data_IF_132717136216
#
_entry.id   IF_132717136216
#
_cell.length_a   1.000
_cell.length_b   1.000
_cell.length_c   1.000
_cell.angle_alpha   90.00
_cell.angle_beta   90.00
_cell.angle_gamma   90.00
#
_symmetry.space_group_name_H-M   'P 1'
#
loop_
_entity.id
_entity.type
_entity.pdbx_description
1 polymer ?
#
# COMPACT_ATOMS: atom_id res chain seq x y z
N UNK A 1 -13.99 -16.21 7.87
CA UNK A 1 -12.86 -15.97 7.14
C UNK A 1 -11.94 -15.29 7.93
N UNK A 2 -10.95 -15.51 8.04
CA UNK A 2 -9.28 -15.17 9.02
C UNK A 2 -9.21 -13.84 8.51
N UNK A 3 -8.84 -12.86 9.60
CA UNK A 3 -8.90 -11.18 9.60
C UNK A 3 -7.14 -11.31 9.25
N UNK A 4 -6.66 -11.20 7.99
CA UNK A 4 -5.51 -11.06 7.66
C UNK A 4 -5.26 -10.59 6.39
N UNK A 5 -4.36 -10.10 5.70
CA UNK A 5 -4.36 -9.05 4.44
C UNK A 5 -4.70 -10.35 3.43
N UNK A 6 -4.75 -9.89 2.44
CA UNK A 6 -5.09 -10.77 1.32
C UNK A 6 -4.90 -10.19 -0.17
N UNK A 7 -3.48 -10.62 -0.66
CA UNK A 7 -2.62 -10.53 -1.72
C UNK A 7 -2.82 -11.47 -2.96
N UNK A 8 -3.57 -10.55 -4.04
CA UNK A 8 -3.53 -11.33 -4.95
C UNK A 8 -5.26 -12.32 -5.00
N UNK A 9 -6.07 -11.86 -4.46
CA UNK A 9 -7.36 -12.52 -4.74
C UNK A 9 -8.42 -12.48 -5.48
N UNK A 10 -7.83 -11.85 -6.56
CA UNK A 10 -8.88 -11.86 -7.85
C UNK A 10 -9.06 -12.89 -8.27
N UNK A 11 -10.27 -13.57 -8.70
CA UNK A 11 -10.62 -15.38 -9.15
C UNK A 11 -10.44 -15.59 -8.64
N UNK A 12 -10.69 -15.54 -7.02
CA UNK A 12 -10.42 -16.66 -5.93
C UNK A 12 -11.64 -16.16 -5.21
N UNK A 13 -12.35 -17.70 -4.41
CA UNK A 13 -13.46 -17.77 -3.96
C UNK A 13 -13.59 -17.09 -2.66
N UNK A 14 -14.43 -16.42 -2.65
CA UNK A 14 -14.65 -15.17 -1.52
C UNK A 14 -13.79 -14.05 -1.80
N UNK A 15 -14.10 -13.65 -2.70
CA UNK A 15 -13.23 -12.46 -3.49
C UNK A 15 -13.96 -10.86 -2.51
N UNK A 16 -15.35 -11.34 -2.97
CA UNK A 16 -16.03 -9.95 -1.91
C UNK A 16 -15.58 -9.66 -0.15
N UNK A 17 -15.53 -10.37 0.23
CA UNK A 17 -15.40 -11.03 1.67
C UNK A 17 -13.51 -10.65 1.79
N UNK A 18 -12.67 -11.15 0.99
CA UNK A 18 -11.30 -10.58 0.95
C UNK A 18 -10.94 -8.95 0.72
N UNK A 19 -11.75 -8.61 0.00
CA UNK A 19 -11.85 -7.28 -0.11
C UNK A 19 -12.84 -6.18 0.56
N UNK A 20 -13.63 -6.95 1.54
CA UNK A 20 -14.00 -5.98 2.64
C UNK A 20 -13.05 -6.20 4.03
N UNK A 21 -12.38 -7.47 3.82
CA UNK A 21 -11.57 -7.76 5.37
C UNK A 21 -10.19 -6.75 4.95
N UNK A 22 -9.49 -6.73 3.83
CA UNK A 22 -8.46 -5.60 3.78
C UNK A 22 -8.65 -4.37 3.55
N UNK A 23 -9.95 -3.87 3.21
CA UNK A 23 -10.73 -2.68 3.29
C UNK A 23 -10.53 -2.09 5.21
N UNK A 24 -11.08 -2.96 5.62
CA UNK A 24 -10.86 -2.67 7.09
C UNK A 24 -9.78 -3.00 8.07
N UNK A 25 -8.60 -3.65 7.41
CA UNK A 25 -7.10 -3.69 7.67
C UNK A 25 -6.77 -2.25 7.21
N UNK A 26 -7.21 -1.82 5.85
CA UNK A 26 -6.46 -0.38 5.87
C UNK A 26 -7.10 0.80 6.34
N UNK A 27 -8.33 0.84 6.70
CA UNK A 27 -9.11 1.62 7.74
C UNK A 27 -8.18 1.62 8.80
N UNK A 28 -7.70 0.68 9.51
CA UNK A 28 -7.39 0.78 10.73
C UNK A 28 -5.71 0.89 10.97
N UNK A 29 -5.11 0.53 9.86
CA UNK A 29 -3.62 1.59 9.36
C UNK A 29 -3.85 3.15 8.92
N UNK A 30 -5.25 3.24 8.65
CA UNK A 30 -5.02 4.60 8.60
C UNK A 30 -6.21 5.69 9.27
N UNK A 31 -6.34 5.28 10.00
CA UNK A 31 -6.45 5.79 11.55
C UNK A 31 -5.53 5.76 12.49
N UNK A 32 -4.57 4.69 12.54
CA UNK A 32 -3.72 4.60 13.46
C UNK A 32 -2.44 5.51 13.15
N UNK A 33 -1.92 5.21 11.86
CA UNK A 33 -0.97 6.19 11.51
C UNK A 33 -1.36 7.31 10.18
N UNK A 34 -0.45 8.46 10.65
CA UNK A 34 -0.17 9.64 9.95
C UNK A 34 0.42 9.01 8.78
N UNK A 35 0.07 8.64 7.47
CA UNK A 35 0.40 8.21 6.65
C UNK A 35 0.62 9.61 5.18
N UNK A 36 1.60 10.22 4.27
CA UNK A 36 1.59 10.78 3.32
C UNK A 36 2.05 9.79 2.20
N UNK A 37 0.94 9.58 1.07
CA UNK A 37 1.41 8.98 0.02
C UNK A 37 1.53 9.98 -1.11
N UNK A 38 2.25 9.93 -2.44
CA UNK A 38 2.20 10.94 -3.54
C UNK A 38 1.98 9.83 -4.77
N UNK A 39 0.46 10.04 -5.54
CA UNK A 39 0.08 9.33 -6.21
C UNK A 39 1.32 9.40 -8.00
N UNK A 40 1.81 10.42 -8.08
CA UNK A 40 2.18 11.00 -9.11
C UNK A 40 4.02 10.55 -9.08
N UNK A 41 4.79 10.92 -7.86
CA UNK A 41 5.87 11.43 -7.83
C UNK A 41 6.82 10.61 -7.36
N UNK A 42 7.70 9.98 -7.44
CA UNK A 42 8.35 8.30 -6.88
C UNK A 42 9.26 8.94 -5.60
N UNK A 43 9.31 10.23 -5.70
CA UNK A 43 9.47 11.46 -4.08
C UNK A 43 8.64 12.09 -3.36
N UNK A 44 8.50 12.26 -2.51
CA UNK A 44 7.89 13.40 -1.44
C UNK A 44 8.03 14.66 -2.60
N UNK A 45 7.26 16.07 -2.68
CA UNK A 45 7.37 16.73 -3.05
C UNK A 45 8.44 18.12 -1.95
N UNK A 46 9.28 17.89 -2.28
CA UNK A 46 10.21 19.58 -1.47
C UNK A 46 9.61 20.24 -0.38
N UNK A 47 8.27 20.34 -0.76
CA UNK A 47 7.54 21.75 -0.26
C UNK A 47 6.54 20.96 0.85
N UNK A 48 6.73 19.54 0.76
CA UNK A 48 6.30 18.95 2.13
C UNK A 48 7.01 18.53 2.76
N UNK A 49 6.97 18.95 4.39
CA UNK A 49 7.28 18.56 5.48
C UNK A 49 7.03 17.06 5.41
N UNK A 50 7.48 16.41 5.34
CA UNK A 50 7.55 14.95 5.66
C UNK A 50 7.59 14.61 7.19
N UNK A 51 8.16 15.02 7.81
CA UNK A 51 8.51 14.64 9.14
C UNK A 51 7.37 14.86 10.55
N UNK A 52 6.02 15.36 9.52
CA UNK A 52 4.64 14.94 10.09
C UNK A 52 4.03 13.41 10.09
N UNK A 53 4.44 12.70 9.15
CA UNK A 53 4.25 11.66 9.03
C UNK A 53 5.04 10.55 9.54
N UNK A 54 4.27 9.48 9.61
CA UNK A 54 4.89 8.21 10.40
C UNK A 54 4.85 7.33 9.09
N UNK A 55 4.73 7.19 7.89
CA UNK A 55 4.73 6.60 6.49
C UNK A 55 4.60 7.61 5.56
N UNK A 56 5.75 7.56 4.70
CA UNK A 56 5.73 8.37 3.46
C UNK A 56 6.37 7.80 2.52
N UNK A 57 5.26 7.44 1.27
CA UNK A 57 5.34 6.68 0.70
C UNK A 57 5.14 7.78 -1.16
N UNK A 58 6.46 7.35 -2.19
CA UNK A 58 6.46 8.25 -3.13
C UNK A 58 5.39 6.86 -4.32
N UNK A 59 4.93 7.23 -5.34
CA UNK A 59 4.85 6.41 -6.73
C UNK A 59 5.27 7.15 -7.96
N UNK A 60 5.22 5.80 -8.77
CA UNK A 60 5.33 5.86 -10.02
C UNK A 60 4.78 4.99 -11.03
N UNK A 61 3.28 5.65 -11.69
CA UNK A 61 2.32 5.15 -12.23
C UNK A 61 3.24 4.46 -13.93
N UNK A 62 3.19 2.76 -13.98
CA UNK A 62 3.30 2.49 -15.04
C UNK A 62 1.82 1.61 -15.63
N UNK A 63 1.75 0.84 -16.40
CA UNK A 63 1.29 0.20 -17.51
C UNK A 63 0.77 -1.26 -16.86
N UNK A 64 -0.67 -1.31 -15.90
CA UNK A 64 -1.14 -2.45 -15.24
C UNK A 64 -0.51 -2.38 -14.17
N UNK A 65 0.62 -1.35 -13.80
CA UNK A 65 1.09 -1.47 -12.09
C UNK A 65 1.71 -0.66 -11.84
N UNK A 66 1.89 -0.04 -10.63
CA UNK A 66 2.85 1.27 -10.00
C UNK A 66 3.85 0.45 -9.32
N UNK A 67 4.94 1.45 -9.36
CA UNK A 67 6.46 1.21 -7.91
C UNK A 67 5.84 1.98 -7.19
N UNK A 68 6.07 1.67 -5.70
CA UNK A 68 6.02 2.45 -5.04
C UNK A 68 7.82 2.49 -4.12
N UNK A 69 8.15 3.88 -3.59
CA UNK A 69 8.91 4.14 -2.82
C UNK A 69 8.66 4.40 -1.57
N UNK A 70 9.48 3.73 -0.60
CA UNK A 70 8.98 3.51 1.10
C UNK A 70 10.33 4.48 1.45
N UNK A 71 10.04 5.76 1.52
CA UNK A 71 10.90 7.16 1.91
C UNK A 71 11.24 6.52 3.64
N UNK A 72 9.60 6.70 4.10
CA UNK A 72 9.74 6.21 5.82
C UNK A 72 9.03 5.16 6.05
N UNK A 73 9.46 4.74 7.14
CA UNK A 73 7.66 3.55 7.36
C UNK A 73 8.65 3.51 9.29
N UNK A 74 7.81 4.48 10.00
CA UNK A 74 8.40 4.91 11.28
C UNK A 74 8.35 3.48 12.30
N UNK A 75 6.72 2.98 11.95
CA UNK A 75 6.21 1.98 12.85
C UNK A 75 6.67 0.72 12.64
N UNK A 76 7.73 0.63 11.23
CA UNK A 76 7.97 -0.82 11.51
C UNK A 76 7.06 -1.53 10.37
N UNK A 77 5.90 -1.23 9.54
CA UNK A 77 5.47 -2.14 9.10
C UNK A 77 5.69 -3.44 8.27
N UNK A 78 4.93 -4.24 8.20
CA UNK A 78 5.21 -5.62 7.67
C UNK A 78 5.33 -4.88 5.82
N UNK A 79 5.59 -5.87 4.83
CA UNK A 79 5.65 -5.78 3.43
C UNK A 79 4.12 -5.95 3.08
N UNK A 80 3.41 -7.00 3.72
CA UNK A 80 1.65 -6.88 3.40
C UNK A 80 0.96 -5.51 3.94
N UNK A 81 0.96 -5.02 4.73
CA UNK A 81 0.58 -3.74 5.30
C UNK A 81 0.85 -2.81 4.30
N UNK A 82 2.04 -2.25 4.18
CA UNK A 82 3.02 -1.90 3.11
C UNK A 82 2.19 -1.70 1.76
N UNK A 83 2.05 -3.06 1.41
CA UNK A 83 1.58 -2.87 -0.20
C UNK A 83 0.03 -2.80 -0.21
N UNK A 84 -1.00 -2.94 1.02
CA UNK A 84 -2.22 -2.97 1.42
C UNK A 84 -2.23 -1.17 1.30
N UNK A 85 -1.54 -0.17 2.09
CA UNK A 85 -1.44 0.99 2.19
C UNK A 85 -1.20 1.00 0.26
N UNK A 86 -0.15 1.14 -0.28
CA UNK A 86 -0.18 1.25 -1.81
C UNK A 86 -1.50 1.36 -2.63
N UNK A 87 -2.12 -0.07 -2.29
CA UNK A 87 -2.78 -0.21 -3.22
C UNK A 87 -4.27 0.25 -2.47
N UNK A 88 -4.45 1.07 -1.80
CA UNK A 88 -5.55 1.89 -0.90
C UNK A 88 -6.51 0.98 -0.45
N UNK A 89 -6.19 0.23 0.10
CA UNK A 89 -7.03 -1.08 1.04
C UNK A 89 -7.38 -2.14 -0.12
N UNK A 90 -7.31 -2.61 -1.57
CA UNK A 90 -7.52 -3.05 -2.69
C UNK A 90 -6.82 -4.69 -2.17
N UNK A 91 -5.73 -4.72 -2.78
CA UNK A 91 -4.76 -5.75 -2.79
C UNK A 91 -5.44 -6.86 -4.45
N UNK A 92 -6.47 -6.39 -5.09
CA UNK A 92 -6.91 -7.46 -5.52
C UNK A 92 -6.09 -8.34 -6.73
N UNK A 93 -5.61 -7.21 -7.18
CA UNK A 93 -4.34 -8.39 -8.40
C UNK A 93 -2.74 -8.40 -8.01
N UNK A 94 -2.66 -7.80 -6.44
CA UNK A 94 -2.04 -8.24 -5.62
C UNK A 94 -0.76 -7.66 -6.04
N UNK A 95 0.40 -7.71 -5.19
CA UNK A 95 1.83 -6.82 -5.34
C UNK A 95 2.82 -7.87 -4.62
N UNK A 96 4.18 -7.24 -4.55
CA UNK A 96 5.51 -8.02 -4.18
C UNK A 96 6.40 -6.55 -4.00
N UNK A 97 7.46 -6.88 -2.94
CA UNK A 97 8.73 -6.50 -2.40
C UNK A 97 9.40 -6.44 -3.79
N UNK A 98 10.19 -5.31 -4.43
CA UNK A 98 11.34 -5.53 -5.52
C UNK A 98 12.67 -5.26 -4.86
N UNK A 99 12.73 -4.33 -4.19
CA UNK A 99 14.10 -4.32 -2.98
C UNK A 99 13.35 -3.74 -1.56
N UNK A 100 14.15 -3.34 -0.88
CA UNK A 100 14.80 -2.90 0.89
C UNK A 100 13.47 -1.77 0.88
N UNK A 101 13.15 -0.67 -0.13
CA UNK A 101 12.80 0.05 0.06
C UNK A 101 11.88 0.28 -1.39
N UNK A 102 11.86 -0.70 -2.39
CA UNK A 102 10.78 -0.38 -3.54
C UNK A 102 9.98 -1.69 -3.41
N UNK A 103 8.25 -1.73 -3.64
CA UNK A 103 7.02 -1.90 -3.72
C UNK A 103 6.33 -2.21 -5.45
N UNK A 104 5.84 -3.18 -6.02
CA UNK A 104 4.93 -3.00 -7.36
C UNK A 104 3.54 -3.12 -6.66
N UNK A 105 2.81 -2.62 -6.90
CA UNK A 105 1.33 -3.45 -7.31
C UNK A 105 0.82 -2.86 -8.34
N UNK A 106 0.07 -4.74 -8.44
CA UNK A 106 -0.98 -4.57 -9.94
C UNK A 106 -1.88 -3.90 -9.96
N UNK A 107 -2.15 -2.97 -10.64
CA UNK A 107 -3.57 -2.37 -11.64
C UNK A 107 -4.56 -2.77 -12.98
N UNK A 108 -5.50 -2.50 -12.58
CA UNK A 108 -6.32 -3.21 -14.10
C UNK A 108 -6.50 -1.59 -14.52
#
# INVERSE_FOLDING_TARGET
MEKKIYNGYAFTENEREKGKINREIYSELTEKYSIYQNDIYFNPDPEVNTDNFDVVIGRKPGYAHAEYNIIRNGPGLSTEELLLICDGGNLCFGGRRLSSNRLRVSED
#
